data_IF_494124090147
#
_entry.id   IF_494124090147
#
_cell.length_a   1.000
_cell.length_b   1.000
_cell.length_c   1.000
_cell.angle_alpha   90.00
_cell.angle_beta   90.00
_cell.angle_gamma   90.00
#
_symmetry.space_group_name_H-M   'P 1'
#
loop_
_entity.id
_entity.type
_entity.pdbx_description
1 polymer ?
#
# COMPACT_ATOMS: atom_id res chain seq x y z
N UNK A 1 35.71 5.39 -33.82
CA UNK A 1 34.30 5.33 -34.01
C UNK A 1 33.85 5.20 -32.19
N UNK A 2 33.08 6.21 -32.11
CA UNK A 2 32.63 6.15 -30.72
C UNK A 2 31.70 6.13 -29.93
N UNK A 3 31.15 4.57 -29.35
CA UNK A 3 30.33 3.81 -29.29
C UNK A 3 29.48 5.03 -27.44
N UNK A 4 28.78 5.88 -28.34
CA UNK A 4 28.41 6.57 -26.73
C UNK A 4 27.38 5.54 -25.91
N UNK A 5 27.05 4.63 -25.03
CA UNK A 5 26.35 3.87 -24.37
C UNK A 5 25.84 5.10 -24.22
N UNK A 6 24.65 5.42 -24.08
CA UNK A 6 23.18 6.25 -23.30
C UNK A 6 22.57 5.12 -22.53
N UNK A 7 22.77 5.29 -21.23
CA UNK A 7 22.26 4.29 -20.36
C UNK A 7 21.08 5.12 -19.89
N UNK A 8 20.03 5.16 -20.64
CA UNK A 8 18.54 5.82 -19.95
C UNK A 8 18.13 5.33 -19.09
N UNK A 9 18.69 6.02 -17.63
CA UNK A 9 17.78 5.55 -16.22
C UNK A 9 16.46 6.05 -16.93
N UNK A 10 15.61 4.70 -16.86
CA UNK A 10 13.73 4.67 -16.58
C UNK A 10 13.45 5.26 -15.15
N UNK A 11 13.83 6.65 -15.11
CA UNK A 11 13.31 7.37 -13.95
C UNK A 11 11.80 6.69 -13.97
N UNK A 12 11.15 5.83 -12.98
CA UNK A 12 10.21 5.41 -12.82
C UNK A 12 9.63 6.53 -12.17
N UNK A 13 8.21 7.23 -12.91
CA UNK A 13 7.80 8.59 -12.32
C UNK A 13 6.90 8.53 -10.98
N UNK A 14 7.98 8.70 -9.82
CA UNK A 14 7.15 9.05 -9.05
C UNK A 14 6.04 9.75 -8.02
N UNK A 15 4.84 8.72 -8.34
CA UNK A 15 3.48 9.71 -7.93
C UNK A 15 3.23 10.16 -6.79
N UNK A 16 3.23 11.62 -7.25
CA UNK A 16 3.11 12.47 -6.01
C UNK A 16 2.10 12.07 -4.28
N UNK A 17 2.66 12.01 -3.77
CA UNK A 17 2.34 11.15 -2.37
C UNK A 17 2.02 12.47 -1.36
N UNK A 18 1.19 12.17 -0.44
CA UNK A 18 1.34 12.86 0.97
C UNK A 18 1.24 11.84 2.26
N UNK A 19 2.42 12.19 2.91
CA UNK A 19 2.02 11.66 4.41
C UNK A 19 1.14 11.88 4.71
N UNK A 20 0.01 10.84 5.67
CA UNK A 20 -1.14 11.05 6.18
C UNK A 20 -0.35 10.53 8.08
N UNK A 21 -0.60 11.89 8.84
CA UNK A 21 -0.28 12.01 10.41
C UNK A 21 -1.29 11.22 11.03
N UNK A 22 -0.57 9.67 11.72
CA UNK A 22 -1.29 9.31 12.47
C UNK A 22 -0.77 9.66 14.04
N UNK A 23 -2.24 9.60 14.87
CA UNK A 23 -2.14 9.83 16.15
C UNK A 23 -2.19 9.28 17.49
N UNK A 24 -2.32 7.97 16.82
CA UNK A 24 -2.05 6.67 18.27
C UNK A 24 -1.25 5.61 17.52
N UNK A 25 -1.61 5.16 16.33
CA UNK A 25 -1.27 4.22 15.57
C UNK A 25 -0.11 4.32 15.32
N UNK A 26 0.56 2.93 15.35
CA UNK A 26 2.55 2.77 15.23
C UNK A 26 2.86 1.66 14.39
N UNK A 27 3.69 1.15 13.96
CA UNK A 27 4.11 0.04 13.17
C UNK A 27 3.43 0.18 11.89
N UNK A 28 2.94 1.01 11.23
CA UNK A 28 2.86 1.58 10.01
C UNK A 28 2.94 3.05 9.55
N UNK A 29 3.17 2.95 8.17
CA UNK A 29 2.89 4.83 7.38
C UNK A 29 2.01 4.43 6.22
N UNK A 30 1.42 6.11 6.38
CA UNK A 30 0.28 6.00 5.60
C UNK A 30 0.47 7.32 4.34
N UNK A 31 0.02 6.70 3.32
CA UNK A 31 0.29 8.14 2.31
C UNK A 31 -0.78 7.86 1.25
N UNK A 32 -1.28 9.01 0.96
CA UNK A 32 -1.96 9.68 -0.39
C UNK A 32 -1.83 10.50 -1.45
N UNK A 33 -2.00 9.49 -2.23
CA UNK A 33 -1.90 10.07 -3.91
C UNK A 33 -3.29 10.21 -4.25
N UNK A 34 -3.79 10.61 -5.62
CA UNK A 34 -4.64 11.14 -5.98
C UNK A 34 -5.83 10.27 -6.12
N UNK A 35 -5.49 9.05 -6.83
CA UNK A 35 -6.20 8.01 -6.71
C UNK A 35 -6.20 6.85 -6.23
N UNK A 36 -5.04 6.31 -5.15
CA UNK A 36 -4.65 5.22 -4.51
C UNK A 36 -4.14 5.78 -3.25
N UNK A 37 -3.93 5.17 -2.61
CA UNK A 37 -3.03 4.75 -1.20
C UNK A 37 -1.96 3.79 -1.27
N UNK A 38 -0.93 3.85 -0.23
CA UNK A 38 0.52 3.52 0.06
C UNK A 38 0.24 3.19 1.38
N UNK A 39 0.61 1.91 2.28
CA UNK A 39 0.60 1.79 3.36
C UNK A 39 2.07 0.89 3.55
N UNK A 40 2.66 1.37 4.51
CA UNK A 40 3.76 0.29 4.20
C UNK A 40 3.97 -0.19 6.09
N UNK A 41 3.64 -1.25 5.83
CA UNK A 41 3.85 -1.87 7.49
C UNK A 41 4.94 -1.85 7.90
N UNK A 42 5.78 -1.13 8.79
CA UNK A 42 7.14 -1.15 9.16
C UNK A 42 7.12 -2.30 10.40
N UNK A 43 6.49 -2.66 11.08
CA UNK A 43 6.33 -3.43 12.38
C UNK A 43 4.97 -4.01 12.37
N UNK A 44 5.20 -5.41 11.21
CA UNK A 44 4.34 -6.21 10.98
C UNK A 44 3.77 -7.25 12.49
N UNK A 45 4.85 -7.27 12.83
CA UNK A 45 5.05 -8.35 13.91
C UNK A 45 6.22 -7.87 15.21
N UNK A 46 6.32 -8.98 15.75
CA UNK A 46 7.73 -8.06 16.68
C UNK A 46 8.91 -8.74 16.52
N UNK A 47 9.81 -7.64 16.18
CA UNK A 47 11.18 -7.52 15.68
C UNK A 47 10.99 -8.02 14.16
N UNK A 48 9.99 -7.45 13.58
CA UNK A 48 10.15 -7.24 11.69
C UNK A 48 11.16 -6.45 11.45
N UNK A 49 12.18 -6.73 10.77
CA UNK A 49 12.88 -6.33 9.78
C UNK A 49 12.72 -5.73 8.61
N UNK A 50 11.77 -6.40 8.16
CA UNK A 50 11.03 -6.37 6.62
C UNK A 50 9.55 -5.28 6.63
N UNK A 51 10.01 -3.91 6.07
CA UNK A 51 8.38 -3.37 6.04
C UNK A 51 7.93 -4.26 4.54
N UNK A 52 6.48 -4.41 4.83
CA UNK A 52 5.64 -4.72 3.98
C UNK A 52 5.21 -2.93 3.18
N UNK A 53 5.26 -3.17 2.31
CA UNK A 53 4.43 -2.53 1.24
C UNK A 53 3.22 -2.64 0.76
N UNK A 54 2.37 -1.90 0.34
CA UNK A 54 0.83 -2.11 0.20
C UNK A 54 0.28 -0.97 -0.58
N UNK A 55 0.00 -1.34 -2.04
CA UNK A 55 -0.88 -0.16 -2.70
C UNK A 55 -2.32 -0.39 -3.10
N UNK A 56 -2.96 0.50 -2.43
CA UNK A 56 -4.88 0.25 -2.66
C UNK A 56 -4.81 1.07 -3.51
N UNK A 57 -5.64 0.78 -4.61
CA UNK A 57 -6.30 1.29 -5.43
C UNK A 57 -7.75 1.64 -5.63
N UNK A 58 -7.81 3.39 -5.79
CA UNK A 58 -9.38 3.23 -6.00
C UNK A 58 -10.35 3.01 -7.88
N UNK A 59 -10.96 2.53 -7.42
CA UNK A 59 -12.27 2.30 -8.09
C UNK A 59 -11.82 2.76 -9.67
N UNK A 60 -11.48 1.77 -10.76
CA UNK A 60 -10.98 1.72 -12.12
C UNK A 60 -9.54 2.09 -12.03
N UNK A 61 -8.69 2.44 -11.37
CA UNK A 61 -7.26 2.40 -11.47
C UNK A 61 -6.72 1.20 -11.70
N UNK A 62 -6.04 1.64 -12.96
CA UNK A 62 -5.46 0.11 -13.37
C UNK A 62 -3.94 0.34 -12.37
N UNK A 63 -3.49 -0.85 -12.15
CA UNK A 63 -2.06 -0.94 -10.91
C UNK A 63 -1.08 -2.06 -11.32
N UNK A 64 0.19 -1.85 -11.43
CA UNK A 64 1.06 -2.98 -11.25
C UNK A 64 1.43 -3.15 -9.93
N UNK A 65 2.09 -4.15 -9.73
CA UNK A 65 2.43 -4.95 -8.26
C UNK A 65 4.18 -4.66 -8.09
N UNK A 66 4.45 -3.69 -9.25
CA UNK A 66 6.07 -3.42 -9.12
C UNK A 66 6.15 -2.69 -7.75
N UNK A 67 7.60 -2.75 -7.05
CA UNK A 67 7.92 -2.40 -5.58
C UNK A 67 6.92 -2.32 -4.57
N UNK A 68 5.49 -3.59 -4.67
CA UNK A 68 4.40 -3.54 -3.86
C UNK A 68 4.62 -5.04 -3.19
N UNK A 69 4.07 -5.22 -2.53
CA UNK A 69 4.48 -6.73 -1.70
C UNK A 69 2.69 -6.88 -2.00
N UNK A 70 1.43 -6.33 -2.50
CA UNK A 70 0.55 -6.42 -2.37
C UNK A 70 0.04 -5.04 -2.83
N UNK A 71 -0.92 -5.36 -4.20
CA UNK A 71 -1.89 -4.23 -4.27
C UNK A 71 -3.65 -4.91 -4.06
N UNK A 72 -4.28 -4.22 -3.67
CA UNK A 72 -5.78 -4.14 -3.82
C UNK A 72 -6.32 -3.29 -4.10
N UNK A 73 -7.55 -3.56 -4.60
CA UNK A 73 -8.57 -3.19 -5.75
C UNK A 73 -9.84 -2.71 -5.04
N UNK A 74 -10.08 -1.26 -4.83
CA UNK A 74 -11.45 -1.08 -4.11
C UNK A 74 -12.12 -1.10 -5.48
N UNK A 75 -13.38 -1.56 -4.86
CA UNK A 75 -14.74 -1.38 -4.20
C UNK A 75 -14.17 -2.98 -3.74
N UNK A 76 -14.01 -3.14 -1.99
CA UNK A 76 -13.07 -4.99 -1.84
C UNK A 76 -14.82 -5.64 -1.63
N UNK A 77 -14.33 -6.57 -2.62
CA UNK A 77 -15.38 -7.90 -3.32
C UNK A 77 -15.80 -8.77 -2.01
N UNK A 78 -14.47 -9.32 -1.09
CA UNK A 78 -14.56 -10.34 -0.25
C UNK A 78 -13.29 -10.20 0.57
N UNK A 79 -13.71 -9.92 2.06
CA UNK A 79 -12.46 -9.87 3.00
C UNK A 79 -12.65 -11.65 3.59
N UNK A 80 -11.77 -12.24 3.97
CA UNK A 80 -11.25 -13.45 5.19
C UNK A 80 -10.97 -13.16 5.96
N UNK A 81 -11.33 -13.62 7.14
CA UNK A 81 -11.22 -13.28 8.58
C UNK A 81 -10.21 -14.39 9.01
N UNK A 82 -9.06 -13.92 9.75
CA UNK A 82 -7.91 -15.03 10.67
C UNK A 82 -7.94 -15.13 12.34
N UNK A 83 -9.03 -14.50 12.47
CA UNK A 83 -9.31 -14.31 13.53
C UNK A 83 -10.51 -13.72 13.83
N UNK A 84 -11.42 -14.41 14.81
CA UNK A 84 -12.74 -14.10 15.41
C UNK A 84 -12.31 -12.54 16.13
N UNK A 85 -11.21 -12.27 16.70
CA UNK A 85 -11.13 -11.23 17.09
C UNK A 85 -11.35 -10.18 15.92
N UNK A 86 -11.18 -10.10 14.71
CA UNK A 86 -11.34 -9.04 13.51
C UNK A 86 -12.75 -8.84 13.35
N UNK A 87 -13.98 -9.40 13.78
CA UNK A 87 -15.41 -9.19 13.49
C UNK A 87 -16.02 -7.99 13.65
N UNK A 88 -15.97 -7.99 15.10
CA UNK A 88 -16.19 -6.91 16.01
C UNK A 88 -15.98 -5.48 14.89
N UNK A 89 -14.74 -5.73 14.63
CA UNK A 89 -14.09 -4.23 13.98
C UNK A 89 -14.67 -3.97 11.95
N UNK A 90 -15.47 -5.35 11.51
CA UNK A 90 -16.09 -5.05 10.41
C UNK A 90 -17.30 -5.14 10.99
N UNK A 91 -18.29 -5.56 11.90
CA UNK A 91 -19.46 -4.78 12.60
C UNK A 91 -19.60 -3.27 12.79
N UNK A 92 -18.72 -2.69 13.20
CA UNK A 92 -18.28 -1.36 13.66
C UNK A 92 -18.78 -0.69 11.86
N UNK A 93 -18.15 -0.77 11.03
CA UNK A 93 -17.63 -0.46 9.92
C UNK A 93 -18.70 -0.72 8.62
N UNK A 94 -20.12 -1.74 9.34
CA UNK A 94 -21.22 -1.87 9.02
C UNK A 94 -21.04 -3.07 7.67
N UNK A 95 -20.19 -3.90 7.69
CA UNK A 95 -19.53 -4.55 7.02
C UNK A 95 -19.67 -5.92 7.06
N UNK A 96 -20.78 -6.52 7.73
CA UNK A 96 -21.18 -7.71 8.37
C UNK A 96 -22.51 -8.68 7.79
#
# INVERSE_FOLDING_TARGET
>A
MLFIFSCEKKSETALEKTPVPLEFAQGFELFRGENFWEIHVTQGYTGAEKTYRYLVLEEGVPGEKSGFDAVVQLPISKVILTSTTQVPHLDMLGET
#
